data_IF_169705229259
#
_entry.id   IF_169705229259
#
_cell.length_a   1.000
_cell.length_b   1.000
_cell.length_c   1.000
_cell.angle_alpha   90.00
_cell.angle_beta   90.00
_cell.angle_gamma   90.00
#
_symmetry.space_group_name_H-M   'P 1'
#
loop_
_entity.id
_entity.type
_entity.pdbx_description
1 polymer ?
#
# COMPACT_ATOMS: atom_id res chain seq x y z
N UNK A 1 -5.51 8.78 10.94
CA UNK A 1 -4.71 7.32 10.59
C UNK A 1 -5.90 6.38 11.55
N UNK A 2 -6.32 5.60 10.64
CA UNK A 2 -6.85 4.17 10.57
C UNK A 2 -6.14 3.20 10.11
N UNK A 3 -6.69 2.06 11.39
CA UNK A 3 -6.04 0.70 10.99
C UNK A 3 -7.37 0.07 10.47
N UNK A 4 -7.10 -0.95 9.09
CA UNK A 4 -8.06 -1.77 8.76
C UNK A 4 -8.06 -3.16 9.24
N UNK A 5 -8.55 -4.11 9.25
CA UNK A 5 -8.90 -4.96 9.94
C UNK A 5 -8.78 -6.18 8.75
N UNK A 6 -8.08 -7.37 8.52
CA UNK A 6 -7.80 -7.69 7.83
C UNK A 6 -9.26 -8.62 6.99
N UNK A 7 -10.45 -8.41 7.63
CA UNK A 7 -11.73 -8.73 6.92
C UNK A 7 -12.44 -7.49 6.46
N UNK A 8 -11.69 -6.13 6.16
CA UNK A 8 -12.03 -5.08 5.68
C UNK A 8 -12.42 -5.12 3.87
N UNK A 9 -13.09 -4.99 3.68
CA UNK A 9 -12.76 -5.01 2.02
C UNK A 9 -12.19 -4.78 1.13
N UNK A 10 -11.53 -3.65 1.69
CA UNK A 10 -10.24 -3.05 0.55
C UNK A 10 -9.10 -3.74 1.41
N UNK A 11 -8.83 -4.32 2.08
CA UNK A 11 -7.48 -5.43 3.11
C UNK A 11 -6.56 -5.91 1.57
N UNK A 12 -7.46 -6.57 1.11
CA UNK A 12 -6.95 -7.54 -0.21
C UNK A 12 -6.63 -6.79 -1.28
N UNK A 13 -7.15 -5.67 -1.46
CA UNK A 13 -6.95 -4.82 -2.66
C UNK A 13 -6.02 -3.77 -2.54
N UNK A 14 -5.76 -3.55 -1.51
CA UNK A 14 -4.36 -2.75 -0.89
C UNK A 14 -3.19 -3.67 -1.53
N UNK A 15 -3.31 -4.79 -0.78
CA UNK A 15 -2.31 -5.65 -1.09
C UNK A 15 -1.62 -5.83 -2.32
N UNK A 16 -3.01 -5.96 -3.26
CA UNK A 16 -3.20 -6.65 -5.02
C UNK A 16 -2.07 -5.18 -5.56
N UNK A 17 -2.55 -4.03 -5.13
CA UNK A 17 -2.35 -3.01 -5.85
C UNK A 17 -0.93 -2.44 -5.22
N UNK A 18 -0.57 -2.67 -4.00
CA UNK A 18 1.14 -2.67 -3.85
C UNK A 18 1.78 -4.06 -4.77
N UNK A 19 1.82 -5.05 -4.87
CA UNK A 19 2.30 -5.51 -5.85
C UNK A 19 2.57 -5.26 -7.17
N UNK A 20 1.67 -4.58 -7.61
CA UNK A 20 1.58 -3.70 -9.45
C UNK A 20 1.94 -2.72 -8.93
N UNK A 21 3.11 -1.96 -8.40
CA UNK A 21 3.71 -1.42 -8.04
C UNK A 21 5.01 -2.17 -8.87
N UNK A 22 5.91 -1.09 -9.78
CA UNK A 22 7.00 -1.33 -10.39
C UNK A 22 7.97 -1.96 -9.42
N UNK A 23 8.05 -1.43 -8.41
CA UNK A 23 9.68 -1.81 -7.33
C UNK A 23 8.83 -3.18 -7.07
N UNK A 24 7.77 -3.63 -6.65
CA UNK A 24 7.59 -5.08 -6.04
C UNK A 24 7.11 -5.96 -7.15
N UNK A 25 7.19 -6.06 -8.58
CA UNK A 25 7.14 -6.74 -9.80
C UNK A 25 5.63 -8.14 -9.38
N UNK A 26 5.24 -7.40 -9.03
CA UNK A 26 3.96 -8.63 -8.75
C UNK A 26 3.97 -9.00 -7.09
N UNK A 27 5.04 -8.70 -6.36
CA UNK A 27 5.10 -9.40 -5.25
C UNK A 27 4.99 -8.41 -3.59
N UNK A 28 3.62 -8.72 -3.33
CA UNK A 28 2.73 -7.86 -2.45
C UNK A 28 3.37 -8.31 -1.32
N UNK A 29 4.53 -9.29 -0.74
CA UNK A 29 5.02 -9.38 0.50
C UNK A 29 6.28 -8.65 0.20
N UNK A 30 6.71 -9.05 -0.39
CA UNK A 30 8.44 -8.65 -0.89
C UNK A 30 9.26 -8.94 0.40
N UNK A 31 9.47 -10.71 0.87
CA UNK A 31 10.19 -10.33 2.11
C UNK A 31 11.97 -10.68 1.07
N UNK A 32 12.67 -10.14 1.95
CA UNK A 32 13.83 -10.06 2.09
C UNK A 32 14.65 -9.50 3.93
N UNK A 33 15.48 -10.33 4.11
CA UNK A 33 16.50 -10.48 5.05
C UNK A 33 15.49 -10.39 6.47
N UNK A 34 14.20 -11.22 6.39
CA UNK A 34 12.90 -10.61 7.48
C UNK A 34 12.91 -9.50 7.48
N UNK A 35 12.77 -8.42 6.71
CA UNK A 35 12.11 -7.51 5.96
C UNK A 35 11.04 -8.15 4.80
N UNK A 36 9.66 -7.28 5.16
CA UNK A 36 8.51 -7.05 4.11
C UNK A 36 7.84 -5.74 4.55
N UNK A 37 6.96 -5.99 3.57
CA UNK A 37 5.90 -4.52 3.65
C UNK A 37 5.14 -4.39 5.21
N UNK A 38 5.34 -3.71 5.02
CA UNK A 38 4.60 -3.34 6.70
C UNK A 38 3.31 -2.11 6.53
N UNK A 39 2.01 -2.80 6.69
CA UNK A 39 0.61 -1.90 6.53
C UNK A 39 0.70 -0.94 7.93
N UNK A 40 1.02 0.51 7.46
CA UNK A 40 1.39 1.63 8.47
C UNK A 40 -0.14 1.95 8.80
N UNK A 41 -1.29 1.89 7.80
CA UNK A 41 -2.44 2.54 8.79
C UNK A 41 -2.62 3.47 7.38
N UNK A 42 -4.31 3.45 7.13
CA UNK A 42 -4.99 4.70 6.18
C UNK A 42 -5.04 5.57 6.36
N UNK A 43 -5.15 6.72 5.37
CA UNK A 43 -6.18 8.38 5.76
C UNK A 43 -7.32 7.80 4.63
N UNK A 44 -7.44 9.36 4.50
CA UNK A 44 -8.64 9.32 3.73
C UNK A 44 -8.73 9.09 2.43
N UNK A 45 -7.58 9.65 1.87
CA UNK A 45 -6.97 9.41 0.32
C UNK A 45 -6.01 8.17 0.02
N UNK A 46 -5.20 7.25 0.87
CA UNK A 46 -4.32 6.83 0.54
C UNK A 46 -4.24 5.23 2.06
N UNK A 47 -3.83 4.30 1.34
CA UNK A 47 -3.19 2.87 2.52
C UNK A 47 -1.88 3.38 2.49
N UNK A 48 -1.07 3.01 3.62
CA UNK A 48 0.70 3.88 3.50
C UNK A 48 1.05 2.55 4.04
N UNK A 49 2.19 2.00 3.26
CA UNK A 49 2.86 0.86 3.67
C UNK A 49 4.45 1.55 3.56
N UNK A 50 5.17 0.66 4.10
CA UNK A 50 6.26 0.55 4.46
C UNK A 50 7.43 -0.12 4.30
N UNK A 51 8.62 -0.07 3.86
CA UNK A 51 9.73 -1.44 3.63
C UNK A 51 10.92 -1.33 4.18
N UNK A 52 11.14 -1.56 5.34
CA UNK A 52 12.71 -1.68 5.99
C UNK A 52 13.68 -1.29 5.20
N UNK A 53 14.22 -2.79 4.34
CA UNK A 53 15.14 -2.63 3.28
C UNK A 53 14.73 -3.47 2.13
N UNK A 54 14.58 -3.09 1.03
CA UNK A 54 13.66 -3.18 -0.04
C UNK A 54 14.75 -4.00 -0.94
N UNK A 55 14.94 -4.99 -1.73
CA UNK A 55 15.56 -5.88 -2.26
C UNK A 55 16.09 -4.92 -3.51
N UNK A 56 15.36 -4.43 -4.29
CA UNK A 56 15.66 -3.81 -5.43
C UNK A 56 16.22 -2.01 -5.27
N UNK A 57 16.46 -1.65 -4.18
CA UNK A 57 17.18 -0.57 -3.59
C UNK A 57 18.16 -0.62 -2.42
N UNK A 58 17.80 -1.61 -1.56
CA UNK A 58 18.84 -1.87 -0.40
C UNK A 58 18.41 -0.75 0.93
N UNK A 59 17.25 -0.18 0.89
CA UNK A 59 16.38 1.34 1.67
C UNK A 59 15.24 0.62 1.97
N UNK A 60 14.92 1.71 3.07
CA UNK A 60 13.68 2.01 3.52
C UNK A 60 12.71 2.56 2.24
N UNK A 61 11.78 1.99 1.25
CA UNK A 61 10.65 2.16 0.72
C UNK A 61 9.99 2.72 1.61
N UNK A 62 8.84 3.54 0.87
CA UNK A 62 7.36 3.88 1.14
C UNK A 62 6.90 3.63 -0.04
N UNK A 63 5.49 3.45 0.58
CA UNK A 63 4.24 3.18 -0.97
C UNK A 63 3.00 3.64 -0.89
N UNK A 64 2.46 4.34 -1.30
CA UNK A 64 1.19 4.87 -0.90
C UNK A 64 -0.08 4.45 -1.53
N UNK A 65 -0.90 3.71 -1.39
CA UNK A 65 -1.98 3.00 -2.38
C UNK A 65 -3.61 3.61 -2.33
N UNK A 66 -3.65 4.46 -3.35
CA UNK A 66 -5.05 5.14 -3.09
C UNK A 66 -6.39 4.10 -3.09
N UNK A 67 -7.05 4.96 -2.19
CA UNK A 67 -8.43 4.47 -2.22
C UNK A 67 -9.33 4.73 -2.72
N UNK A 68 -10.68 3.41 -2.97
CA UNK A 68 -11.17 3.77 -4.00
C UNK A 68 -12.38 4.90 -4.26
N UNK A 69 -11.96 5.74 -2.74
CA UNK A 69 -12.66 7.16 -2.40
C UNK A 69 -12.43 8.29 -2.80
N UNK A 70 -10.92 8.42 -3.14
CA UNK A 70 -9.96 9.61 -3.32
C UNK A 70 -10.42 9.89 -4.85
N UNK A 71 -10.49 9.11 -5.49
CA UNK A 71 -11.03 9.25 -7.15
C UNK A 71 -12.52 9.44 -7.06
N UNK A 72 -13.52 10.30 -5.79
CA UNK A 72 -15.07 10.47 -6.03
C UNK A 72 -14.88 11.83 -6.01
N UNK A 73 -13.55 12.84 -5.31
CA UNK A 73 -13.51 13.94 -5.15
C UNK A 73 -13.41 15.23 -6.16
N UNK A 74 -12.77 14.75 -7.52
CA UNK A 74 -13.05 15.50 -8.69
C UNK A 74 -14.61 15.52 -9.46
N UNK A 75 -15.11 14.13 -9.28
CA UNK A 75 -17.01 13.96 -9.67
C UNK A 75 -17.67 14.78 -8.59
N UNK A 76 -17.30 15.35 -7.55
CA UNK A 76 -18.57 16.42 -6.93
C UNK A 76 -18.44 17.82 -7.01
N UNK A 77 -17.33 18.19 -7.98
CA UNK A 77 -17.28 19.57 -8.07
C UNK A 77 -17.72 19.74 -9.69
N UNK A 78 -18.41 18.59 -10.73
CA UNK A 78 -18.94 19.33 -11.51
C UNK A 78 -20.22 19.38 -11.61
#
# INVERSE_FOLDING_TARGET
MEFLEADHPEWLQMWQELAKQRINEGDAICLFENHCWEYLGSNHDHHHFCHRCHPRTGRTEFAYIERRCAGVNWARSA
#
